data_IF_820453704412
#
_entry.id   IF_820453704412
#
_cell.length_a   1.000
_cell.length_b   1.000
_cell.length_c   1.000
_cell.angle_alpha   90.00
_cell.angle_beta   90.00
_cell.angle_gamma   90.00
#
_symmetry.space_group_name_H-M   'P 1'
#
loop_
_entity.id
_entity.type
_entity.pdbx_description
1 polymer ?
#
# COMPACT_ATOMS: atom_id res chain seq x y z
N UNK A 1 21.45 29.73 50.18
CA UNK A 1 22.17 28.76 49.09
C UNK A 1 20.70 27.97 48.39
N UNK A 2 20.09 27.55 48.91
CA UNK A 2 18.80 26.40 48.47
C UNK A 2 18.14 27.42 47.15
N UNK A 3 18.22 28.63 47.00
CA UNK A 3 17.43 29.84 45.97
C UNK A 3 17.84 29.24 44.68
N UNK A 4 19.06 28.97 44.86
CA UNK A 4 19.57 28.93 43.51
C UNK A 4 20.11 27.78 42.28
N UNK A 5 19.55 26.50 43.08
CA UNK A 5 19.16 25.30 42.78
C UNK A 5 17.98 25.25 42.06
N UNK A 6 16.69 25.37 42.64
CA UNK A 6 15.51 25.51 42.59
C UNK A 6 15.09 26.32 41.57
N UNK A 7 15.80 27.86 41.61
CA UNK A 7 15.65 28.54 40.30
C UNK A 7 16.52 27.14 39.28
N UNK A 8 17.74 26.97 39.06
CA UNK A 8 18.39 26.21 37.98
C UNK A 8 17.50 25.00 37.70
N UNK A 9 17.05 24.33 38.53
CA UNK A 9 16.07 23.33 38.03
C UNK A 9 15.06 23.60 37.63
N UNK A 10 14.34 24.48 37.30
CA UNK A 10 13.04 25.18 37.20
C UNK A 10 13.30 26.00 35.71
N UNK A 11 14.50 26.58 35.62
CA UNK A 11 14.45 26.68 34.01
C UNK A 11 15.51 25.88 33.21
N UNK A 12 15.81 24.90 33.78
CA UNK A 12 15.90 23.27 32.82
C UNK A 12 15.01 22.47 32.71
N UNK A 13 13.90 22.88 33.39
CA UNK A 13 12.55 21.90 33.64
C UNK A 13 11.78 22.73 32.27
N UNK A 14 11.96 24.05 32.33
CA UNK A 14 11.11 25.16 31.35
C UNK A 14 11.78 24.86 29.98
N UNK A 15 13.49 24.93 30.37
CA UNK A 15 14.20 24.43 28.80
C UNK A 15 13.08 23.24 28.15
N UNK A 16 13.41 21.99 29.17
CA UNK A 16 12.82 20.91 28.72
C UNK A 16 11.37 20.73 28.27
N UNK A 17 10.58 21.73 28.75
CA UNK A 17 9.49 21.79 28.46
C UNK A 17 9.25 22.48 27.31
N UNK A 18 9.55 23.43 26.32
CA UNK A 18 9.87 24.36 25.27
C UNK A 18 10.24 23.32 23.92
N UNK A 19 10.04 22.41 23.62
CA UNK A 19 9.95 21.61 22.85
C UNK A 19 8.25 20.57 22.34
N UNK A 20 8.11 19.99 21.22
CA UNK A 20 7.18 19.40 21.07
C UNK A 20 7.14 17.68 21.73
N UNK A 21 5.90 17.98 22.31
CA UNK A 21 5.49 16.39 22.93
C UNK A 21 6.02 15.30 22.08
N UNK A 22 5.92 13.83 22.83
CA UNK A 22 6.25 12.38 22.43
C UNK A 22 4.61 12.64 21.78
N UNK A 23 3.63 13.09 21.64
CA UNK A 23 2.37 12.79 20.98
C UNK A 23 2.45 13.84 20.20
N UNK A 24 3.08 15.10 20.27
CA UNK A 24 2.77 16.08 18.90
C UNK A 24 3.50 15.58 17.93
N UNK A 25 4.91 15.09 18.09
CA UNK A 25 6.12 14.29 17.31
C UNK A 25 4.78 13.03 16.22
N UNK A 26 4.42 12.42 17.36
CA UNK A 26 3.87 11.31 16.91
C UNK A 26 2.65 11.80 15.97
N UNK A 27 1.78 12.83 16.05
CA UNK A 27 0.69 12.90 15.64
C UNK A 27 0.94 14.21 14.30
N UNK A 28 2.38 14.90 14.30
CA UNK A 28 3.08 15.08 13.30
C UNK A 28 3.64 14.19 12.05
N UNK A 29 3.70 13.26 12.47
CA UNK A 29 4.43 11.25 11.40
C UNK A 29 2.88 11.12 10.97
N UNK A 30 2.05 10.67 11.99
CA UNK A 30 1.09 10.58 11.36
C UNK A 30 0.06 11.37 10.81
N UNK A 31 0.14 12.77 10.56
CA UNK A 31 -0.77 13.91 9.52
C UNK A 31 0.59 13.68 8.31
N UNK A 32 1.80 14.00 8.46
CA UNK A 32 2.52 13.67 7.59
C UNK A 32 2.17 12.19 6.28
N UNK A 33 2.38 10.88 7.16
CA UNK A 33 1.85 9.83 6.79
C UNK A 33 0.58 9.80 6.02
N UNK A 34 -0.48 9.98 6.67
CA UNK A 34 -1.90 10.37 6.08
C UNK A 34 -1.99 11.39 4.67
N UNK A 35 -1.14 12.71 4.91
CA UNK A 35 -1.07 13.45 3.86
C UNK A 35 -0.04 13.17 2.81
N UNK A 36 0.34 12.07 2.81
CA UNK A 36 1.65 11.56 1.94
C UNK A 36 2.69 12.59 1.69
N UNK A 37 3.30 12.85 2.67
CA UNK A 37 4.31 13.93 2.60
C UNK A 37 5.77 12.73 3.34
N UNK A 38 5.08 11.96 4.10
CA UNK A 38 5.71 10.93 4.06
C UNK A 38 5.49 9.73 4.10
N UNK A 39 5.98 9.23 2.41
CA UNK A 39 5.62 8.06 2.50
C UNK A 39 6.02 7.23 2.85
N UNK A 40 5.61 5.92 2.84
CA UNK A 40 5.81 4.76 3.51
C UNK A 40 7.35 4.07 2.82
N UNK A 41 8.20 3.26 3.23
CA UNK A 41 9.23 2.95 2.41
C UNK A 41 10.37 4.30 2.82
N UNK A 42 10.18 5.36 3.40
CA UNK A 42 11.00 6.57 3.51
C UNK A 42 11.99 6.63 4.42
N UNK A 43 13.05 6.49 4.68
CA UNK A 43 13.69 6.57 6.02
C UNK A 43 13.65 7.85 6.47
N UNK A 44 13.60 7.50 8.14
CA UNK A 44 13.23 8.46 8.78
C UNK A 44 13.84 8.69 10.04
N UNK A 45 14.28 10.29 9.79
CA UNK A 45 15.57 10.56 11.05
C UNK A 45 15.46 11.52 11.77
N UNK A 46 15.18 11.58 13.09
CA UNK A 46 15.47 12.34 14.05
C UNK A 46 15.87 14.02 13.65
N UNK A 47 16.76 14.56 12.83
CA UNK A 47 16.70 15.48 12.47
C UNK A 47 15.88 16.10 11.52
N UNK A 48 15.16 15.43 10.57
CA UNK A 48 13.84 15.62 9.80
C UNK A 48 12.75 16.10 10.76
N UNK A 49 12.66 15.66 11.77
CA UNK A 49 11.47 15.46 12.15
C UNK A 49 11.99 16.86 13.11
N UNK A 50 12.39 17.04 13.80
CA UNK A 50 13.24 18.09 14.20
C UNK A 50 13.34 19.87 13.06
N UNK A 51 13.73 19.63 11.81
CA UNK A 51 13.84 20.35 10.86
C UNK A 51 12.41 20.68 10.31
N UNK A 52 11.34 19.73 10.24
CA UNK A 52 9.83 19.57 10.11
C UNK A 52 9.08 20.61 11.10
N UNK A 53 9.21 20.34 12.14
CA UNK A 53 9.20 20.92 13.50
C UNK A 53 9.30 22.44 13.90
N UNK A 54 10.10 23.29 13.00
CA UNK A 54 11.30 24.04 13.15
C UNK A 54 11.55 23.76 14.53
N UNK A 55 12.23 22.70 15.14
CA UNK A 55 12.76 22.72 16.59
C UNK A 55 14.41 22.49 16.55
N UNK A 56 15.07 22.93 17.75
CA UNK A 56 16.22 22.88 17.90
C UNK A 56 16.40 21.10 18.24
N UNK A 57 17.78 20.50 18.24
CA UNK A 57 18.51 18.87 18.48
C UNK A 57 17.74 18.23 19.37
N UNK A 58 17.34 19.38 21.00
CA UNK A 58 16.86 18.46 21.98
C UNK A 58 15.68 17.57 21.62
N UNK A 59 15.44 17.49 20.79
CA UNK A 59 14.02 16.52 20.47
C UNK A 59 14.27 14.60 20.22
N UNK A 60 15.55 14.54 20.56
CA UNK A 60 16.23 12.93 20.21
C UNK A 60 15.36 12.08 21.15
N UNK A 61 15.43 12.17 21.92
CA UNK A 61 14.85 11.27 22.95
C UNK A 61 12.84 11.05 22.94
N UNK A 62 12.31 11.98 23.02
CA UNK A 62 11.54 12.30 22.45
C UNK A 62 10.94 11.87 21.00
N UNK A 63 11.53 12.23 20.15
CA UNK A 63 11.30 11.10 18.74
C UNK A 63 11.23 10.14 18.74
N UNK A 64 12.14 9.30 19.43
CA UNK A 64 12.76 8.20 19.72
C UNK A 64 11.44 7.35 20.35
N UNK A 65 10.67 7.58 21.60
CA UNK A 65 9.49 7.50 22.33
C UNK A 65 8.30 7.43 21.11
N UNK A 66 8.20 8.46 20.51
CA UNK A 66 7.02 9.01 19.56
C UNK A 66 7.54 7.47 18.26
N UNK A 67 8.64 7.35 17.80
CA UNK A 67 9.04 6.44 17.19
C UNK A 67 8.71 5.07 17.67
N UNK A 68 8.23 4.46 18.65
CA UNK A 68 8.46 3.19 19.00
C UNK A 68 6.78 3.22 19.63
N UNK A 69 6.38 4.11 19.94
CA UNK A 69 4.79 4.14 19.67
C UNK A 69 4.06 3.72 18.68
N UNK A 70 4.18 4.53 17.57
CA UNK A 70 4.36 4.59 16.42
C UNK A 70 4.71 2.84 15.36
N UNK A 71 5.86 2.54 16.06
CA UNK A 71 5.94 1.20 15.57
C UNK A 71 5.16 0.20 16.35
N UNK A 72 4.77 0.29 17.70
CA UNK A 72 3.72 -0.67 17.99
C UNK A 72 2.22 -0.10 17.22
N UNK A 73 2.14 0.88 16.60
CA UNK A 73 1.18 0.90 15.75
C UNK A 73 1.37 -0.05 14.57
N UNK A 74 2.51 0.05 13.95
CA UNK A 74 2.66 -0.38 12.64
C UNK A 74 3.16 0.54 11.60
N UNK A 75 2.99 1.86 12.13
CA UNK A 75 3.59 3.06 10.46
C UNK A 75 4.81 2.98 10.72
N UNK A 76 5.83 2.24 11.63
CA UNK A 76 6.90 2.92 11.35
C UNK A 76 7.26 1.14 11.38
N UNK A 77 8.84 1.17 11.47
CA UNK A 77 9.38 0.04 11.22
C UNK A 77 11.36 0.49 11.92
N UNK A 78 12.01 -0.74 12.13
CA UNK A 78 13.21 -0.19 13.11
C UNK A 78 14.12 -1.28 12.05
N UNK A 79 15.22 -0.97 10.74
CA UNK A 79 15.77 -1.86 10.62
C UNK A 79 16.95 -1.15 10.02
N UNK A 80 18.35 -1.85 10.27
CA UNK A 80 19.70 -1.39 10.34
C UNK A 80 20.13 0.04 10.75
N UNK A 81 19.84 0.20 11.73
CA UNK A 81 19.72 1.18 12.67
C UNK A 81 19.60 2.20 12.36
N UNK A 82 18.00 1.98 12.12
CA UNK A 82 17.19 3.63 11.16
C UNK A 82 15.72 3.06 11.10
N UNK A 83 15.34 3.52 11.39
CA UNK A 83 13.31 4.62 11.12
C UNK A 83 13.19 4.32 9.42
N UNK A 84 11.95 3.85 9.62
CA UNK A 84 11.35 3.27 8.26
C UNK A 84 9.99 3.65 8.45
N UNK A 85 9.45 4.65 7.59
CA UNK A 85 7.95 4.72 7.59
C UNK A 85 7.45 2.96 7.23
N UNK A 86 6.79 2.67 7.77
CA UNK A 86 6.25 0.99 7.81
C UNK A 86 5.28 1.04 6.23
N UNK A 87 5.83 0.75 4.83
CA UNK A 87 4.61 0.65 4.44
C UNK A 87 3.21 -0.63 4.88
N UNK A 88 1.69 -0.04 4.83
CA UNK A 88 1.09 -0.07 5.33
C UNK A 88 0.78 -1.45 4.44
N UNK A 89 0.89 -1.44 3.37
CA UNK A 89 0.84 -2.21 1.93
C UNK A 89 1.28 -3.75 2.46
N UNK A 90 2.57 -3.61 3.20
CA UNK A 90 3.43 -4.89 2.88
C UNK A 90 2.93 -5.99 5.00
N UNK A 91 1.76 -5.32 5.50
CA UNK A 91 1.30 -5.61 6.89
C UNK A 91 0.81 -7.06 6.42
N UNK A 92 0.41 -8.31 7.17
CA UNK A 92 -0.03 -9.27 6.32
C UNK A 92 -1.46 -8.51 6.95
N UNK A 93 -1.58 -8.19 8.01
CA UNK A 93 -3.14 -8.03 8.45
C UNK A 93 -3.73 -7.23 6.94
N UNK A 94 -3.08 -5.78 6.41
CA UNK A 94 -3.42 -5.55 5.39
C UNK A 94 -3.63 -6.50 3.68
N UNK A 95 -2.45 -7.28 4.04
CA UNK A 95 -2.49 -8.24 2.39
C UNK A 95 -3.97 -8.80 2.97
N UNK A 96 -4.01 -9.75 4.04
CA UNK A 96 -5.20 -10.07 4.36
C UNK A 96 -6.72 -9.70 3.93
N UNK A 97 -6.67 -8.09 4.64
CA UNK A 97 -7.86 -7.59 4.25
C UNK A 97 -8.02 -6.95 2.68
N UNK A 98 -7.13 -7.25 1.94
CA UNK A 98 -7.07 -6.94 0.67
C UNK A 98 -7.66 -8.13 -0.46
N UNK A 99 -7.17 -9.13 0.34
CA UNK A 99 -7.48 -10.80 -0.50
C UNK A 99 -8.84 -10.83 -0.13
N UNK A 100 -9.39 -10.43 1.31
CA UNK A 100 -10.92 -10.38 1.58
C UNK A 100 -11.50 -9.47 0.59
N UNK A 101 -11.08 -8.30 0.15
CA UNK A 101 -11.99 -7.49 -0.94
C UNK A 101 -11.91 -8.37 -2.47
N UNK A 102 -10.64 -8.69 -2.60
CA UNK A 102 -10.97 -9.48 -4.21
C UNK A 102 -11.44 -10.89 -4.08
N UNK A 103 -12.18 -11.50 -2.88
CA UNK A 103 -12.99 -12.88 -2.79
C UNK A 103 -14.55 -11.61 -2.89
N UNK A 104 -14.35 -11.33 -1.98
CA UNK A 104 -15.81 -9.98 -1.98
C UNK A 104 -16.43 -9.86 -3.06
N UNK A 105 -15.91 -9.17 -3.74
CA UNK A 105 -15.90 -9.15 -5.09
C UNK A 105 -15.42 -9.53 -6.43
N UNK A 106 -15.72 -11.39 -6.24
CA UNK A 106 -15.59 -11.99 -6.99
C UNK A 106 -14.81 -11.77 -8.07
N UNK A 107 -13.29 -11.80 -7.73
CA UNK A 107 -12.01 -11.57 -8.14
C UNK A 107 -11.77 -13.07 -8.21
N UNK A 108 -11.89 -13.51 -6.56
CA UNK A 108 -11.68 -15.23 -6.67
C UNK A 108 -12.94 -15.74 -6.38
N UNK A 109 -13.72 -16.46 -6.75
CA UNK A 109 -14.90 -17.02 -6.10
C UNK A 109 -14.84 -17.63 -5.24
N UNK A 110 -15.83 -18.20 -4.54
CA UNK A 110 -15.43 -19.33 -3.45
C UNK A 110 -15.57 -20.78 -4.16
N UNK A 111 -14.64 -21.58 -3.43
CA UNK A 111 -14.13 -22.94 -4.02
C UNK A 111 -12.46 -22.49 -4.88
N UNK A 112 -12.11 -21.50 -5.55
CA UNK A 112 -11.63 -21.22 -6.50
C UNK A 112 -10.17 -21.43 -5.84
N UNK A 113 -9.15 -22.15 -6.70
CA UNK A 113 -7.96 -21.78 -6.40
C UNK A 113 -7.41 -20.41 -6.28
N UNK A 114 -6.74 -19.98 -5.19
CA UNK A 114 -6.11 -18.88 -5.24
C UNK A 114 -4.15 -19.07 -6.01
N UNK A 115 -3.75 -17.93 -6.58
CA UNK A 115 -2.70 -18.07 -7.34
C UNK A 115 -1.63 -18.99 -6.38
N UNK A 116 -0.50 -19.20 -6.83
CA UNK A 116 0.88 -19.55 -6.01
C UNK A 116 1.59 -18.26 -5.43
N UNK A 117 1.54 -18.43 -3.72
CA UNK A 117 2.27 -17.34 -3.12
C UNK A 117 3.11 -16.41 -4.04
N UNK A 118 4.00 -17.28 -4.71
CA UNK A 118 5.15 -16.88 -5.12
C UNK A 118 4.71 -15.37 -6.37
N UNK A 119 3.83 -15.71 -7.29
CA UNK A 119 2.97 -15.37 -8.40
C UNK A 119 2.18 -14.06 -7.90
N UNK A 120 0.92 -14.20 -6.21
CA UNK A 120 0.20 -13.55 -6.03
C UNK A 120 1.62 -12.27 -5.33
N UNK A 121 2.44 -13.00 -4.23
CA UNK A 121 3.43 -11.65 -4.09
C UNK A 121 3.86 -10.94 -4.85
N UNK A 122 4.19 -10.97 -6.30
CA UNK A 122 4.98 -10.37 -7.51
C UNK A 122 3.73 -9.24 -7.65
N UNK A 123 2.32 -10.14 -8.43
CA UNK A 123 1.85 -9.17 -8.47
C UNK A 123 1.51 -7.92 -7.85
N UNK A 124 1.53 -8.61 -6.37
CA UNK A 124 0.93 -7.35 -5.20
C UNK A 124 2.45 -6.81 -4.61
N UNK A 125 3.43 -6.81 -5.61
CA UNK A 125 4.75 -6.16 -5.11
C UNK A 125 4.82 -6.52 -3.85
N UNK A 126 4.64 -7.23 -2.71
CA UNK A 126 4.82 -7.69 -1.52
C UNK A 126 5.85 -8.80 -1.23
N UNK A 127 6.50 -8.78 0.05
CA UNK A 127 7.47 -10.33 0.33
C UNK A 127 6.35 -11.28 0.34
N UNK A 128 6.94 -12.40 -0.06
CA UNK A 128 6.52 -13.73 0.26
C UNK A 128 6.14 -14.26 1.36
N UNK A 129 7.02 -13.85 2.63
CA UNK A 129 7.19 -13.62 3.98
C UNK A 129 5.81 -13.05 4.58
N UNK A 130 5.41 -11.74 4.35
CA UNK A 130 4.51 -11.53 4.77
C UNK A 130 2.85 -11.60 4.12
N UNK A 131 2.58 -12.21 2.35
CA UNK A 131 1.84 -12.81 2.39
C UNK A 131 1.41 -14.11 2.95
N UNK A 132 3.06 -14.77 3.20
CA UNK A 132 2.59 -15.93 3.89
C UNK A 132 1.74 -16.03 5.08
N UNK A 133 2.38 -14.84 6.33
CA UNK A 133 1.66 -14.79 7.32
C UNK A 133 0.25 -13.99 6.90
N UNK A 134 -0.21 -13.30 5.97
CA UNK A 134 -1.44 -13.14 5.39
C UNK A 134 -2.50 -14.30 5.13
N UNK A 135 -1.75 -15.26 4.44
CA UNK A 135 -2.28 -16.64 4.40
C UNK A 135 -2.52 -17.35 6.07
N UNK A 136 -2.02 -17.20 6.63
CA UNK A 136 -2.12 -17.63 8.09
C UNK A 136 -3.21 -17.08 8.65
N UNK A 137 -3.56 -15.44 8.69
CA UNK A 137 -4.79 -14.87 9.27
C UNK A 137 -5.55 -15.77 8.71
N UNK A 138 -5.84 -15.49 7.07
CA UNK A 138 -6.67 -15.95 6.34
C UNK A 138 -7.14 -17.55 6.57
N UNK A 139 -6.72 -18.37 6.98
CA UNK A 139 -6.81 -19.95 7.66
C UNK A 139 -7.53 -19.54 8.90
N UNK A 140 -6.57 -18.89 9.72
CA UNK A 140 -7.24 -18.51 11.03
C UNK A 140 -8.52 -18.57 11.21
N UNK A 141 -9.09 -17.86 10.26
CA UNK A 141 -10.63 -16.57 10.19
C UNK A 141 -11.62 -18.06 9.29
N UNK A 142 -10.72 -19.25 8.53
CA UNK A 142 -11.89 -19.98 8.05
C UNK A 142 -12.25 -19.37 6.32
N UNK A 143 -11.17 -18.08 6.05
CA UNK A 143 -11.57 -17.49 4.53
C UNK A 143 -10.95 -18.52 3.63
N UNK A 144 -10.13 -19.03 4.25
CA UNK A 144 -9.11 -20.21 2.88
C UNK A 144 -9.10 -21.25 3.45
N UNK A 145 -8.86 -22.42 3.00
CA UNK A 145 -8.29 -23.66 3.17
C UNK A 145 -6.96 -23.79 2.58
N UNK A 146 -6.15 -25.07 3.64
CA UNK A 146 -5.39 -25.51 2.79
C UNK A 146 -5.91 -27.17 2.03
N UNK A 147 -5.83 -27.28 1.02
CA UNK A 147 -6.33 -28.51 0.03
C UNK A 147 -4.97 -29.43 -0.47
N UNK A 148 -4.60 -30.51 -0.03
CA UNK A 148 -3.80 -31.50 0.00
C UNK A 148 -3.57 -31.61 -1.95
N UNK A 149 -1.84 -30.79 -2.15
CA UNK A 149 -1.58 -31.20 -3.38
C UNK A 149 -1.75 -29.66 -5.01
N UNK A 150 -3.37 -28.94 -3.83
CA UNK A 150 -3.11 -27.75 -4.09
C UNK A 150 -2.86 -26.65 -3.21
N UNK A 151 -2.49 -25.75 -4.06
CA UNK A 151 -2.16 -23.84 -3.19
C UNK A 151 -3.67 -24.11 -2.43
N UNK A 152 -3.23 -22.67 -1.79
CA UNK A 152 -4.18 -21.88 -0.76
C UNK A 152 -5.66 -21.94 -1.86
N UNK A 153 -6.86 -22.33 -1.64
CA UNK A 153 -8.21 -22.21 -2.22
C UNK A 153 -9.13 -21.62 -1.24
N UNK A 154 -10.07 -20.47 -1.74
CA UNK A 154 -10.79 -19.75 -1.33
C UNK A 154 -12.03 -21.02 -0.72
N UNK A 155 -12.55 -20.42 0.70
CA UNK A 155 -13.46 -21.36 1.55
C UNK A 155 -14.62 -21.15 0.75
N UNK A 156 -15.13 -22.60 0.47
CA UNK A 156 -16.94 -22.62 -0.47
C UNK A 156 -17.74 -21.95 0.09
N UNK A 157 -17.77 -21.52 2.01
CA UNK A 157 -18.29 -20.38 2.50
C UNK A 157 -17.45 -19.58 3.70
N UNK A 158 -17.17 -18.59 2.84
CA UNK A 158 -16.78 -17.26 3.51
C UNK A 158 -17.24 -16.99 4.29
N UNK A 159 -16.00 -16.51 6.19
CA UNK A 159 -17.11 -15.67 6.51
C UNK A 159 -17.32 -14.09 6.73
N UNK A 160 -17.87 -13.80 5.24
CA UNK A 160 -17.86 -12.48 5.08
C UNK A 160 -19.05 -12.87 3.81
N UNK A 161 -20.27 -11.60 3.93
CA UNK A 161 -20.68 -11.62 2.68
C UNK A 161 -19.81 -11.51 1.64
N UNK A 162 -20.63 -12.12 -0.04
CA UNK A 162 -20.20 -11.53 -0.80
C UNK A 162 -21.09 -11.05 -1.64
N UNK A 163 -20.27 -10.28 -2.39
CA UNK A 163 -20.66 -8.90 -3.83
C UNK A 163 -21.33 -10.10 -4.53
N UNK A 164 -22.09 -9.64 -5.61
CA UNK A 164 -22.73 -10.02 -7.02
C UNK A 164 -21.07 -9.41 -7.97
N UNK A 165 -20.56 -9.99 -8.33
CA UNK A 165 -19.20 -10.16 -9.27
C UNK A 165 -19.63 -9.22 -10.32
N UNK A 166 -19.28 -8.06 -10.69
CA UNK A 166 -19.65 -6.68 -11.30
C UNK A 166 -19.24 -7.45 -12.89
N UNK A 167 -20.20 -7.15 -13.54
CA UNK A 167 -19.81 -7.18 -15.13
C UNK A 167 -18.69 -6.77 -15.72
N UNK A 168 -17.95 -6.90 -17.11
CA UNK A 168 -16.90 -6.13 -17.45
C UNK A 168 -17.03 -5.02 -17.59
N UNK A 169 -18.46 -4.55 -17.92
CA UNK A 169 -18.65 -3.06 -18.38
C UNK A 169 -19.03 -2.34 -17.58
N UNK A 170 -19.59 -2.88 -16.37
CA UNK A 170 -20.12 -2.36 -14.67
C UNK A 170 -18.44 -1.94 -14.42
N UNK A 171 -17.64 -2.35 -14.49
CA UNK A 171 -16.22 -2.03 -14.58
C UNK A 171 -15.47 -1.73 -14.89
N UNK A 172 -15.73 -1.36 -15.90
CA UNK A 172 -15.32 -0.43 -16.80
C UNK A 172 -15.82 0.64 -17.01
N UNK A 173 -17.00 0.76 -16.27
CA UNK A 173 -17.70 2.44 -16.08
C UNK A 173 -17.20 2.49 -15.23
N UNK A 174 -17.29 2.21 -13.97
CA UNK A 174 -16.29 2.58 -12.16
C UNK A 174 -15.34 3.24 -12.65
N UNK A 175 -14.04 2.32 -13.46
CA UNK A 175 -12.91 2.36 -13.47
C UNK A 175 -12.64 3.64 -14.54
N UNK A 176 -13.75 3.96 -15.70
CA UNK A 176 -13.82 5.38 -16.56
C UNK A 176 -13.88 6.93 -15.18
N UNK A 177 -14.52 6.61 -14.38
CA UNK A 177 -14.34 7.70 -13.30
C UNK A 177 -13.38 7.72 -12.50
N UNK A 178 -11.91 7.09 -12.61
CA UNK A 178 -10.80 6.84 -12.19
C UNK A 178 -9.61 7.49 -13.17
N UNK A 179 -9.89 6.92 -14.34
CA UNK A 179 -9.70 7.76 -15.55
C UNK A 179 -9.03 9.43 -16.32
N UNK A 180 -7.91 9.59 -16.27
CA UNK A 180 -7.50 10.97 -16.43
C UNK A 180 -7.68 11.37 -17.84
N UNK A 181 -8.81 11.90 -18.63
CA UNK A 181 -9.20 11.88 -19.58
C UNK A 181 -9.20 10.81 -20.35
N UNK A 182 -9.58 10.89 -21.75
CA UNK A 182 -9.02 10.33 -23.03
C UNK A 182 -7.48 10.40 -23.64
N UNK A 183 -6.41 10.24 -22.54
CA UNK A 183 -4.92 10.25 -23.16
C UNK A 183 -4.52 9.50 -24.06
N UNK A 184 -4.38 9.06 -25.00
CA UNK A 184 -4.31 8.39 -26.25
C UNK A 184 -3.08 7.48 -25.92
N UNK A 185 -3.72 6.52 -26.11
CA UNK A 185 -3.77 5.20 -25.09
C UNK A 185 -2.32 4.56 -26.12
N UNK A 186 -0.96 5.23 -26.15
CA UNK A 186 0.15 4.60 -26.71
C UNK A 186 0.62 3.80 -26.01
N UNK A 187 1.06 2.08 -26.52
CA UNK A 187 1.76 1.65 -26.04
C UNK A 187 2.76 1.82 -25.29
N UNK A 188 4.02 2.63 -25.73
CA UNK A 188 5.07 3.35 -25.60
C UNK A 188 4.76 3.70 -24.10
N UNK A 189 3.84 5.04 -23.91
CA UNK A 189 3.32 5.54 -22.84
C UNK A 189 2.92 4.86 -22.03
N UNK A 190 2.59 3.60 -21.88
CA UNK A 190 1.99 2.79 -20.60
C UNK A 190 3.01 1.76 -20.67
N UNK A 191 3.96 1.58 -21.33
CA UNK A 191 5.40 0.57 -21.11
C UNK A 191 6.12 1.62 -19.85
N UNK A 192 5.98 2.98 -20.08
CA UNK A 192 7.21 3.80 -19.58
C UNK A 192 6.48 4.26 -18.01
N UNK A 193 5.18 4.44 -18.16
CA UNK A 193 4.07 4.39 -16.92
C UNK A 193 4.36 3.39 -15.92
N UNK A 194 4.49 2.11 -16.69
CA UNK A 194 4.57 1.01 -15.99
C UNK A 194 6.07 0.51 -14.94
N UNK A 195 7.17 1.15 -15.91
CA UNK A 195 8.36 1.07 -15.92
C UNK A 195 8.48 2.19 -15.01
N UNK A 196 8.39 3.17 -14.59
CA UNK A 196 8.30 4.36 -13.71
C UNK A 196 7.72 3.82 -12.48
N UNK A 197 6.40 3.26 -12.54
CA UNK A 197 5.84 2.74 -11.17
C UNK A 197 7.11 2.04 -10.21
N UNK A 198 7.12 1.10 -11.20
CA UNK A 198 7.96 0.28 -10.69
C UNK A 198 9.22 0.39 -10.10
N UNK A 199 9.58 1.46 -10.82
CA UNK A 199 11.28 2.49 -10.48
C UNK A 199 10.88 2.85 -8.92
N UNK A 200 9.93 3.59 -8.76
CA UNK A 200 9.45 4.40 -7.65
C UNK A 200 9.29 3.80 -6.36
N UNK A 201 8.50 2.26 -6.77
CA UNK A 201 8.04 1.42 -5.44
C UNK A 201 9.21 0.81 -5.50
N UNK A 202 10.20 0.37 -6.53
CA UNK A 202 11.87 -0.25 -6.13
C UNK A 202 12.73 0.47 -5.57
N UNK A 203 13.03 1.79 -5.60
CA UNK A 203 13.49 2.56 -4.85
C UNK A 203 13.00 3.11 -4.21
N UNK A 204 12.26 3.12 -3.44
CA UNK A 204 11.49 3.38 -2.23
C UNK A 204 11.43 5.48 -2.44
N UNK A 205 11.30 5.97 -3.89
CA UNK A 205 11.37 6.97 -4.30
C UNK A 205 9.91 7.99 -4.28
N UNK A 206 9.91 8.93 -3.56
CA UNK A 206 8.59 9.38 -3.65
C UNK A 206 8.38 10.30 -5.21
N UNK A 207 7.44 9.95 -5.97
CA UNK A 207 7.28 11.25 -6.93
C UNK A 207 6.32 12.31 -6.49
N UNK A 208 6.50 13.38 -7.71
CA UNK A 208 5.25 14.53 -7.27
C UNK A 208 4.31 13.91 -7.29
N UNK A 209 3.03 14.32 -6.80
CA UNK A 209 2.08 14.19 -6.40
C UNK A 209 1.20 14.04 -8.18
N UNK A 210 1.28 15.17 -9.17
CA UNK A 210 0.67 15.33 -10.34
C UNK A 210 1.32 14.06 -11.16
N UNK A 211 2.62 13.80 -10.90
CA UNK A 211 3.45 12.48 -11.80
C UNK A 211 2.69 10.95 -11.65
N UNK A 212 2.64 11.02 -10.01
CA UNK A 212 1.81 9.91 -9.65
C UNK A 212 0.17 9.67 -10.00
N UNK A 213 -0.30 10.44 -10.05
CA UNK A 213 -1.86 10.76 -10.83
C UNK A 213 -1.70 9.99 -12.36
N UNK A 214 -0.92 11.16 -12.88
CA UNK A 214 -0.89 10.94 -14.34
C UNK A 214 -0.84 9.08 -14.70
N UNK A 215 0.52 8.93 -14.23
CA UNK A 215 0.87 7.50 -14.12
C UNK A 215 -0.08 6.41 -14.15
N UNK A 216 -1.20 6.97 -12.56
CA UNK A 216 -2.28 5.63 -11.99
C UNK A 216 -3.34 6.01 -13.87
N UNK A 217 -3.56 7.71 -13.68
CA UNK A 217 -4.64 7.45 -14.47
C UNK A 217 -4.26 7.11 -15.95
N UNK A 218 -3.30 6.65 -16.64
CA UNK A 218 -2.38 5.89 -17.63
C UNK A 218 -2.90 4.55 -18.10
N UNK A 219 -2.41 3.91 -16.31
CA UNK A 219 -2.69 2.63 -16.06
C UNK A 219 -4.21 2.08 -15.81
N UNK A 220 -5.15 3.07 -15.19
CA UNK A 220 -6.38 2.55 -15.68
C UNK A 220 -7.10 2.71 -16.76
N UNK A 221 -6.46 3.13 -17.32
CA UNK A 221 -6.75 3.46 -19.17
C UNK A 221 -6.38 2.34 -19.82
N UNK A 222 -5.24 1.52 -19.67
CA UNK A 222 -4.46 0.75 -19.87
C UNK A 222 -5.69 -0.81 -19.70
N UNK A 223 -6.18 -0.25 -18.37
CA UNK A 223 -6.82 -1.97 -17.87
C UNK A 223 -7.86 -1.75 -18.78
N UNK A 224 -8.56 -0.38 -18.62
CA UNK A 224 -10.09 -0.18 -19.60
C UNK A 224 -10.25 -0.65 -20.58
N UNK A 225 -8.74 -0.70 -21.58
CA UNK A 225 -8.49 -1.49 -22.64
C UNK A 225 -8.30 -2.75 -23.27
N UNK A 226 -7.84 -3.35 -21.71
CA UNK A 226 -7.48 -4.97 -21.43
C UNK A 226 -8.95 -5.45 -21.35
N UNK A 227 -10.00 -5.04 -20.60
CA UNK A 227 -11.02 -5.25 -20.19
C UNK A 227 -11.89 -5.28 -21.13
N UNK A 228 -11.81 -4.19 -22.26
CA UNK A 228 -13.08 -4.11 -23.38
C UNK A 228 -12.28 -5.19 -24.10
N UNK A 229 -11.06 -5.43 -24.87
CA UNK A 229 -10.33 -6.14 -25.34
C UNK A 229 -10.78 -7.76 -25.14
N UNK A 230 -11.38 -8.03 -24.19
CA UNK A 230 -11.58 -9.52 -23.83
C UNK A 230 -10.79 -10.32 -23.97
N UNK A 231 -9.54 -10.38 -22.78
CA UNK A 231 -8.81 -11.60 -22.83
C UNK A 231 -9.06 -13.43 -22.70
N UNK A 232 -8.24 -13.84 -23.97
CA UNK A 232 -8.62 -15.34 -24.44
C UNK A 232 -8.71 -16.42 -23.60
N UNK A 233 -7.69 -16.10 -22.13
CA UNK A 233 -7.50 -16.53 -21.18
C UNK A 233 -8.22 -16.17 -19.68
N UNK A 234 -9.00 -17.11 -18.93
CA UNK A 234 -9.56 -17.39 -17.50
C UNK A 234 -8.35 -16.62 -16.59
N UNK A 235 -7.60 -17.05 -17.12
CA UNK A 235 -6.52 -16.34 -15.94
C UNK A 235 -6.48 -14.86 -16.30
N UNK A 236 -6.51 -14.56 -17.38
CA UNK A 236 -5.98 -12.68 -17.19
C UNK A 236 -7.31 -12.07 -16.78
N UNK A 237 -8.63 -12.83 -17.36
CA UNK A 237 -9.69 -12.15 -16.48
C UNK A 237 -9.49 -12.22 -15.10
N UNK A 238 -9.18 -13.53 -14.56
CA UNK A 238 -9.27 -13.47 -12.85
C UNK A 238 -7.98 -11.95 -12.53
N UNK A 239 -6.89 -12.12 -13.14
CA UNK A 239 -5.86 -10.72 -12.83
C UNK A 239 -6.49 -9.37 -13.10
N UNK A 240 -6.95 -9.48 -14.55
CA UNK A 240 -7.99 -7.92 -14.61
C UNK A 240 -9.03 -7.25 -13.72
N UNK A 241 -9.53 -8.33 -13.09
CA UNK A 241 -11.06 -8.34 -12.10
C UNK A 241 -10.64 -8.11 -10.75
N UNK A 242 -9.02 -8.52 -10.28
CA UNK A 242 -8.38 -8.30 -8.99
C UNK A 242 -7.71 -6.87 -8.98
N UNK A 243 -7.10 -6.32 -10.58
CA UNK A 243 -6.80 -5.23 -10.60
C UNK A 243 -7.28 -4.08 -10.56
N UNK A 244 -9.03 -4.36 -10.52
CA UNK A 244 -10.18 -3.63 -10.74
C UNK A 244 -10.93 -3.10 -9.17
N UNK A 245 -10.70 -4.14 -9.17
CA UNK A 245 -11.18 -4.22 -7.56
C UNK A 245 -9.96 -3.42 -6.49
N UNK A 246 -8.84 -3.66 -6.71
CA UNK A 246 -7.66 -2.83 -6.34
C UNK A 246 -7.76 -1.80 -6.46
N UNK A 247 -7.69 -0.82 -7.78
CA UNK A 247 -8.25 0.45 -8.11
C UNK A 247 -9.29 0.96 -7.45
N UNK A 248 -10.30 0.46 -7.40
CA UNK A 248 -11.87 0.65 -7.13
C UNK A 248 -11.80 0.85 -5.48
N UNK A 249 -10.94 0.23 -4.57
CA UNK A 249 -11.52 0.06 -3.30
C UNK A 249 -11.13 1.44 -2.27
N UNK A 250 -12.51 1.56 -1.71
CA UNK A 250 -12.39 3.37 -1.50
C UNK A 250 -11.71 3.48 -0.17
N UNK A 251 -11.63 2.36 0.75
CA UNK A 251 -10.85 1.86 2.08
C UNK A 251 -9.73 2.54 2.47
N UNK A 252 -8.78 3.31 0.96
CA UNK A 252 -7.25 3.29 0.96
C UNK A 252 -7.11 4.57 1.67
N UNK A 253 -5.75 4.28 2.82
CA UNK A 253 -4.85 5.32 2.93
C UNK A 253 -4.09 6.21 2.11
N UNK A 254 -3.92 7.28 1.52
CA UNK A 254 -3.27 7.56 0.56
C UNK A 254 -1.59 6.85 0.43
N UNK A 255 -1.37 6.53 1.13
CA UNK A 255 -0.07 5.36 1.52
C UNK A 255 -0.26 4.33 0.29
N UNK A 256 -1.61 4.09 0.15
CA UNK A 256 -2.03 2.68 -0.76
C UNK A 256 -1.85 3.43 -2.08
N UNK A 257 -2.17 4.61 -2.72
CA UNK A 257 -1.82 5.35 -4.07
C UNK A 257 -0.74 4.53 -5.13
N UNK A 258 0.76 4.97 -4.46
CA UNK A 258 1.75 4.78 -4.94
C UNK A 258 2.03 3.21 -5.31
N UNK A 259 1.60 2.30 -4.13
CA UNK A 259 1.46 0.91 -4.07
C UNK A 259 0.47 0.31 -5.16
N UNK A 260 -0.48 0.75 -4.74
CA UNK A 260 -2.06 0.40 -6.32
C UNK A 260 -1.35 0.60 -7.44
N UNK A 261 -0.42 1.68 -7.87
CA UNK A 261 0.21 1.96 -8.93
C UNK A 261 1.21 1.19 -9.42
N UNK A 262 1.94 0.36 -8.64
CA UNK A 262 2.88 -0.64 -8.78
C UNK A 262 2.34 -1.62 -9.03
N UNK A 263 0.88 -2.55 -8.15
CA UNK A 263 0.34 -3.44 -8.44
C UNK A 263 -0.20 -3.67 -9.74
N UNK A 264 -0.77 -2.12 -10.30
CA UNK A 264 -1.55 -1.83 -11.29
C UNK A 264 -1.05 -2.51 -12.87
N UNK A 265 0.57 -1.71 -12.38
CA UNK A 265 2.02 -1.36 -13.58
C UNK A 265 2.16 -2.96 -13.59
N UNK A 266 2.31 -3.84 -12.82
CA UNK A 266 3.16 -5.57 -13.12
C UNK A 266 1.86 -5.85 -13.55
N UNK A 267 0.35 -5.71 -13.78
CA UNK A 267 -0.14 -6.84 -14.07
C UNK A 267 -0.35 -5.99 -15.30
N UNK A 268 -0.43 -4.58 -15.67
CA UNK A 268 -0.79 -4.39 -16.84
C UNK A 268 0.76 -4.68 -17.78
N UNK A 269 1.33 -4.53 -17.23
CA UNK A 269 3.23 -4.78 -17.88
C UNK A 269 3.37 -6.58 -17.99
N UNK A 270 2.62 -7.35 -17.35
CA UNK A 270 2.59 -8.94 -17.87
C UNK A 270 1.42 -9.32 -18.85
N UNK A 271 0.21 -8.10 -19.12
CA UNK A 271 -0.54 -8.64 -20.01
C UNK A 271 -0.05 -7.67 -21.24
N UNK A 272 0.56 -6.72 -21.48
CA UNK A 272 1.25 -6.37 -23.08
C UNK A 272 2.35 -6.44 -22.89
N UNK A 273 2.78 -7.62 -22.37
CA UNK A 273 4.32 -8.22 -22.90
C UNK A 273 3.86 -9.54 -23.48
N UNK A 274 2.57 -10.56 -23.16
CA UNK A 274 2.43 -11.80 -23.69
C UNK A 274 1.57 -11.07 -24.86
N UNK A 275 1.92 -10.94 -25.61
CA UNK A 275 1.40 -10.22 -27.05
C UNK A 275 0.56 -11.48 -27.65
N UNK A 276 -0.36 -11.21 -28.40
CA UNK A 276 -1.20 -12.10 -29.00
C UNK A 276 -0.31 -13.32 -29.52
N UNK A 277 -0.51 -14.57 -28.71
CA UNK A 277 -0.05 -16.13 -29.57
C UNK A 277 -0.26 -16.13 -31.12
#
# INVERSE_FOLDING_TARGET
MTDSAVGLLQALNKAEAEGPGVQEIADHVRAAIRGGVLLPGTKLGVGRIASDLGCSRSVESRAEFAFQDLRAEGLLNFRGSMWWVTEPTDQPTQIAGMIRTFIQTGAYPPGSSLPVTVDLARALVVSTMNLGAAWHILRDEGTVVSRTGFGPVVSPVPPFPLETPLDPDALATRLRSLSVGNADVNAHAIKESCAQARTWWRTRTSPPPAALEQTYGHLITAVLHLLRSNPDTPEAHVRLRRTAALALDPNSVTSSRLWRTACIAVVVGELLNRGPA
#
